data_IF_577448253697
#
_entry.id   IF_577448253697
#
_cell.length_a   1.000
_cell.length_b   1.000
_cell.length_c   1.000
_cell.angle_alpha   90.00
_cell.angle_beta   90.00
_cell.angle_gamma   90.00
#
_symmetry.space_group_name_H-M   'P 1'
#
loop_
_entity.id
_entity.type
_entity.pdbx_description
1 polymer ?
#
# COMPACT_ATOMS: atom_id res chain seq x y z
N UNK A 1 -4.05 -22.05 2.96
CA UNK A 1 -4.18 -20.57 3.97
C UNK A 1 -3.04 -19.97 3.62
N UNK A 2 -2.96 -19.22 2.59
CA UNK A 2 -2.14 -18.63 2.00
C UNK A 2 -2.16 -17.09 2.86
N UNK A 3 -0.95 -16.76 3.69
CA UNK A 3 -1.04 -15.75 4.14
C UNK A 3 -0.55 -14.44 3.54
N UNK A 4 -1.06 -13.83 2.43
CA UNK A 4 -0.56 -13.02 2.13
C UNK A 4 0.28 -12.05 3.31
N UNK A 5 1.35 -11.92 2.61
CA UNK A 5 2.54 -11.16 3.85
C UNK A 5 1.86 -9.53 3.28
N UNK A 6 1.50 -9.15 4.63
CA UNK A 6 0.57 -7.65 4.37
C UNK A 6 2.21 -7.27 5.77
N UNK A 7 2.68 -6.19 4.67
CA UNK A 7 3.69 -5.28 5.26
C UNK A 7 2.46 -4.42 6.20
N UNK A 8 2.40 -4.33 7.44
CA UNK A 8 1.76 -2.90 8.67
C UNK A 8 3.12 -2.33 8.95
N UNK A 9 3.23 -0.92 8.88
CA UNK A 9 3.75 0.37 9.72
C UNK A 9 2.75 1.19 10.60
N UNK A 10 3.58 1.35 11.57
CA UNK A 10 2.94 1.92 12.86
C UNK A 10 3.86 3.18 12.81
N UNK A 11 3.31 4.61 12.76
CA UNK A 11 4.14 5.62 13.29
C UNK A 11 3.06 6.00 15.07
N UNK A 12 4.15 6.02 15.60
CA UNK A 12 3.94 6.73 16.86
C UNK A 12 4.36 8.19 17.17
N UNK A 13 3.82 8.82 17.86
CA UNK A 13 4.48 9.83 18.17
C UNK A 13 3.51 10.65 19.16
N UNK A 14 4.24 11.95 19.99
CA UNK A 14 3.11 12.14 21.10
C UNK A 14 1.47 13.22 20.23
N UNK A 15 1.00 14.24 20.76
CA UNK A 15 -0.18 13.92 20.24
C UNK A 15 -0.70 14.72 19.32
N UNK A 16 0.13 15.59 18.69
CA UNK A 16 0.41 16.72 17.43
C UNK A 16 -0.04 15.69 16.72
N UNK A 17 0.06 13.87 16.62
CA UNK A 17 -0.47 13.05 15.25
C UNK A 17 -1.60 13.45 14.85
N UNK A 18 -2.18 13.12 13.69
CA UNK A 18 -3.66 13.58 13.25
C UNK A 18 -3.80 12.97 11.81
N UNK A 19 -5.10 12.35 11.16
CA UNK A 19 -5.14 11.98 10.13
C UNK A 19 -4.66 12.92 8.98
N UNK A 20 -4.30 14.47 9.39
CA UNK A 20 -4.14 15.24 8.21
C UNK A 20 -2.35 14.91 7.74
N UNK A 21 -1.45 13.91 9.05
CA UNK A 21 -0.45 13.63 8.87
C UNK A 21 0.06 12.21 8.28
N UNK A 22 -1.09 11.35 8.51
CA UNK A 22 -1.60 10.19 8.07
C UNK A 22 -1.29 10.23 6.59
N UNK A 23 -2.38 11.10 5.82
CA UNK A 23 -2.84 11.57 4.62
C UNK A 23 -1.38 11.62 3.94
N UNK A 24 -0.65 12.57 4.87
CA UNK A 24 0.29 13.48 3.76
C UNK A 24 1.51 12.05 3.68
N UNK A 25 1.57 11.52 4.72
CA UNK A 25 2.76 10.73 4.64
C UNK A 25 2.11 9.24 3.71
N UNK A 26 0.74 9.26 3.20
CA UNK A 26 0.50 8.37 2.42
C UNK A 26 0.49 9.07 1.00
N UNK A 27 0.02 10.14 0.87
CA UNK A 27 0.66 10.82 -0.01
C UNK A 27 1.97 10.98 -1.13
N UNK A 28 2.58 11.09 0.44
CA UNK A 28 4.59 11.32 -0.40
C UNK A 28 4.68 9.81 -0.96
N UNK A 29 4.47 8.28 0.17
CA UNK A 29 4.71 7.90 -0.27
C UNK A 29 4.04 6.75 -2.00
N UNK A 30 2.79 7.26 -2.35
CA UNK A 30 2.59 7.01 -3.20
C UNK A 30 3.10 7.70 -4.57
N UNK A 31 3.39 9.01 -4.23
CA UNK A 31 4.44 9.54 -5.57
C UNK A 31 5.46 9.30 -5.55
N UNK A 32 6.13 8.51 -4.56
CA UNK A 32 7.52 8.65 -4.90
C UNK A 32 7.80 6.78 -5.33
N UNK A 33 6.69 6.04 -4.48
CA UNK A 33 6.00 4.25 -4.87
C UNK A 33 6.32 4.29 -6.62
N UNK A 34 5.12 5.05 -7.10
CA UNK A 34 4.28 5.22 -8.47
C UNK A 34 5.31 6.35 -8.97
N UNK A 35 6.29 7.09 -8.99
CA UNK A 35 7.23 7.99 -9.90
C UNK A 35 6.56 9.09 -10.10
N UNK A 36 5.50 9.24 -9.54
CA UNK A 36 4.23 10.58 -9.93
C UNK A 36 4.55 11.28 -9.07
N UNK A 37 4.57 12.80 -10.16
CA UNK A 37 4.86 14.03 -9.51
C UNK A 37 3.05 14.55 -8.68
N UNK A 38 2.02 14.37 -9.12
CA UNK A 38 0.51 14.49 -8.43
C UNK A 38 0.27 13.31 -8.63
N UNK A 39 -0.43 13.33 -7.27
CA UNK A 39 -1.65 12.28 -7.39
C UNK A 39 -2.57 12.41 -6.72
N UNK A 40 -4.01 12.20 -6.50
CA UNK A 40 -5.07 12.42 -6.13
C UNK A 40 -5.64 10.90 -5.71
N UNK A 41 -5.93 11.37 -3.93
CA UNK A 41 -5.71 10.10 -3.25
C UNK A 41 -7.27 10.44 -2.40
N UNK A 42 -8.50 9.79 -2.16
CA UNK A 42 -9.73 9.53 -1.87
C UNK A 42 -9.48 8.43 -0.57
N UNK A 43 -10.12 8.89 -0.15
CA UNK A 43 -10.02 8.44 1.80
C UNK A 43 -11.52 8.29 1.80
N UNK A 44 -11.84 6.78 1.82
CA UNK A 44 -13.39 5.91 1.71
C UNK A 44 -13.12 5.81 3.65
N UNK A 45 -14.28 6.03 4.57
CA UNK A 45 -14.35 5.68 5.72
C UNK A 45 -14.84 4.05 5.51
N UNK A 46 -14.20 3.68 6.40
CA UNK A 46 -13.60 2.07 6.85
C UNK A 46 -14.03 2.07 8.14
N UNK A 47 -13.89 0.21 8.80
CA UNK A 47 -13.91 -0.39 9.81
C UNK A 47 -12.58 -1.35 9.75
N UNK A 48 -11.77 -1.25 10.81
CA UNK A 48 -10.79 -2.14 11.03
C UNK A 48 -10.65 -1.65 12.71
N UNK A 49 -10.66 -3.33 13.45
CA UNK A 49 -10.73 -3.37 14.89
C UNK A 49 -9.30 -2.84 15.47
N UNK A 50 -8.58 -2.44 14.97
CA UNK A 50 -7.01 -1.70 15.94
C UNK A 50 -6.78 -0.45 15.41
N UNK A 51 -8.15 0.79 14.10
CA UNK A 51 -7.86 1.82 14.14
C UNK A 51 -9.12 1.77 14.70
N UNK A 52 -9.18 3.64 14.88
CA UNK A 52 -10.27 4.66 15.03
C UNK A 52 -10.10 6.25 14.54
N UNK A 53 -10.45 6.64 13.81
CA UNK A 53 -11.40 6.42 12.58
C UNK A 53 -10.16 5.99 11.52
N UNK A 54 -11.20 4.82 10.86
CA UNK A 54 -10.57 3.81 10.03
C UNK A 54 -10.69 4.43 8.43
N UNK A 55 -9.86 4.45 7.07
CA UNK A 55 -10.08 4.55 6.06
C UNK A 55 -9.24 3.84 5.48
N UNK A 56 -10.30 3.37 4.05
CA UNK A 56 -9.87 2.86 2.80
C UNK A 56 -9.21 3.59 1.65
N UNK A 57 -7.99 3.64 1.49
CA UNK A 57 -7.22 4.55 0.77
C UNK A 57 -7.30 4.13 -1.10
N UNK A 58 -8.14 5.10 -1.86
CA UNK A 58 -8.23 4.83 -3.26
C UNK A 58 -7.17 5.81 -3.51
N UNK A 59 -6.45 5.20 -4.89
CA UNK A 59 -5.64 6.22 -5.74
C UNK A 59 -6.32 6.54 -6.98
N UNK A 60 -6.34 7.58 -7.96
CA UNK A 60 -6.89 7.83 -9.16
C UNK A 60 -6.19 7.34 -10.32
N UNK A 61 -6.84 6.45 -11.30
CA UNK A 61 -6.04 5.96 -12.24
C UNK A 61 -6.96 5.81 -13.43
N UNK A 62 -6.81 5.68 -14.70
CA UNK A 62 -7.34 5.32 -16.00
C UNK A 62 -6.85 3.86 -16.24
N UNK A 63 -7.24 3.13 -17.31
CA UNK A 63 -6.96 1.89 -17.80
C UNK A 63 -7.02 2.10 -19.55
N UNK A 64 -6.05 2.39 -19.80
CA UNK A 64 -5.81 2.64 -21.49
C UNK A 64 -5.03 1.41 -22.37
N UNK A 65 -5.68 0.81 -22.69
CA UNK A 65 -4.68 -0.27 -23.87
C UNK A 65 -4.31 -1.62 -22.76
N UNK A 66 -5.13 -1.37 -21.68
CA UNK A 66 -4.72 -2.42 -20.50
C UNK A 66 -3.52 -2.27 -19.62
N UNK A 67 -3.16 -1.11 -19.55
CA UNK A 67 -2.11 -0.33 -19.32
C UNK A 67 -2.81 0.85 -18.10
N UNK A 68 -2.38 0.51 -16.71
CA UNK A 68 -2.85 0.96 -15.91
C UNK A 68 -1.85 2.69 -15.72
N UNK A 69 -2.43 3.45 -16.01
CA UNK A 69 -1.62 5.31 -15.59
C UNK A 69 -2.48 5.45 -14.18
N UNK A 70 -1.64 5.53 -13.38
CA UNK A 70 -1.26 6.74 -12.02
C UNK A 70 -1.99 8.26 -12.31
N UNK A 71 -2.66 8.51 -11.06
CA UNK A 71 -2.82 10.29 -11.11
C UNK A 71 -3.82 10.55 -12.43
N UNK A 72 -4.46 9.48 -13.56
CA UNK A 72 -4.81 10.01 -14.65
C UNK A 72 -6.40 9.78 -14.40
N UNK A 73 -7.35 10.21 -15.27
CA UNK A 73 -8.88 9.28 -15.28
C UNK A 73 -9.55 9.60 -14.56
N UNK A 74 -10.39 8.60 -14.35
CA UNK A 74 -11.70 9.17 -13.38
C UNK A 74 -12.07 7.75 -12.55
N UNK A 75 -11.44 6.89 -12.88
CA UNK A 75 -11.45 5.56 -11.92
C UNK A 75 -10.88 5.19 -10.45
N UNK A 76 -10.88 4.92 -9.91
CA UNK A 76 -10.46 4.62 -8.57
C UNK A 76 -9.94 3.22 -8.16
N UNK A 77 -8.84 3.04 -7.79
CA UNK A 77 -8.58 1.81 -6.83
C UNK A 77 -8.25 1.85 -5.23
N UNK A 78 -8.52 1.04 -5.10
CA UNK A 78 -8.35 0.71 -3.79
C UNK A 78 -6.86 0.44 -3.55
N UNK A 79 -5.88 0.78 -2.77
CA UNK A 79 -4.41 0.96 -2.73
C UNK A 79 -4.07 -0.01 -0.66
N UNK A 80 -4.53 0.44 -0.29
CA UNK A 80 -4.49 0.34 1.01
C UNK A 80 -5.55 0.75 2.69
N UNK A 81 -5.40 -0.06 3.46
CA UNK A 81 -5.92 0.14 4.76
C UNK A 81 -5.59 0.86 5.52
N UNK A 82 -6.21 2.54 5.99
CA UNK A 82 -5.12 3.26 7.34
C UNK A 82 -6.26 3.71 8.12
N UNK A 83 -5.89 4.22 9.29
CA UNK A 83 -6.44 4.69 10.01
C UNK A 83 -5.31 5.23 11.46
N UNK A 84 -5.91 6.09 12.45
CA UNK A 84 -5.07 6.10 13.94
C UNK A 84 -5.64 4.98 14.63
N UNK A 85 -4.41 4.41 14.97
CA UNK A 85 -4.42 3.37 16.25
C UNK A 85 -5.07 3.55 17.10
N UNK A 86 -6.02 2.63 17.88
CA UNK A 86 -7.22 2.50 18.78
C UNK A 86 -6.48 2.75 20.16
N UNK A 87 -7.00 3.71 21.15
CA UNK A 87 -6.66 3.51 22.38
C UNK A 87 -6.16 2.14 22.90
N UNK A 88 -6.77 1.36 22.81
CA UNK A 88 -6.76 0.06 23.45
C UNK A 88 -5.37 -1.04 22.82
N UNK A 89 -5.40 -0.54 21.33
CA UNK A 89 -4.21 -1.56 21.01
C UNK A 89 -2.70 -0.70 21.67
N UNK A 90 -2.83 0.75 21.54
CA UNK A 90 -1.79 1.00 22.38
C UNK A 90 -1.17 0.58 24.05
N UNK A 91 -2.53 0.62 24.67
CA UNK A 91 -2.36 0.40 26.30
C UNK A 91 -1.47 -1.04 25.56
N UNK A 92 -2.27 -2.02 25.07
CA UNK A 92 -1.77 -3.40 25.12
C UNK A 92 -0.59 -3.72 24.48
N UNK A 93 0.19 -2.47 23.76
CA UNK A 93 1.61 -2.30 23.67
C UNK A 93 2.34 -1.96 24.86
N UNK A 94 1.66 -1.19 25.84
CA UNK A 94 2.35 -1.13 27.13
C UNK A 94 2.70 0.69 26.63
N UNK A 95 1.68 1.25 25.78
CA UNK A 95 1.83 2.63 25.65
C UNK A 95 0.63 3.29 26.20
N UNK A 96 1.10 4.33 26.82
CA UNK A 96 0.26 5.14 27.20
C UNK A 96 -0.88 6.22 26.45
N UNK A 97 -1.30 6.01 25.79
CA UNK A 97 -2.45 6.80 24.97
C UNK A 97 -3.21 7.89 25.51
N UNK A 98 -2.99 8.68 26.92
CA UNK A 98 -3.07 9.74 26.86
C UNK A 98 -1.60 10.55 26.52
N UNK A 99 -0.47 10.00 26.41
CA UNK A 99 0.37 10.83 25.97
C UNK A 99 0.83 10.56 24.98
N UNK A 100 0.58 9.42 23.86
CA UNK A 100 0.92 8.98 23.14
C UNK A 100 0.13 8.94 21.36
N UNK A 101 -0.02 9.30 20.49
CA UNK A 101 -0.79 9.10 19.29
C UNK A 101 0.01 8.19 18.40
N UNK A 102 -0.59 7.22 17.28
CA UNK A 102 -0.36 6.30 16.16
C UNK A 102 -1.30 6.70 14.94
N UNK A 103 -0.92 6.67 13.87
CA UNK A 103 -1.48 5.92 12.70
C UNK A 103 -0.60 4.52 12.21
N UNK A 104 -1.54 3.88 11.58
CA UNK A 104 -1.49 2.32 10.95
C UNK A 104 -1.84 2.58 9.68
N UNK A 105 -1.34 1.88 8.88
CA UNK A 105 -1.66 1.80 7.51
C UNK A 105 -1.04 0.37 7.12
N UNK A 106 -1.98 -0.74 6.12
CA UNK A 106 -1.62 -1.78 6.05
C UNK A 106 -2.12 -1.92 4.21
N UNK A 107 -1.13 -2.86 3.72
CA UNK A 107 -1.17 -3.15 2.11
C UNK A 107 -1.16 -4.33 1.58
N UNK A 108 -1.22 -4.81 0.68
CA UNK A 108 -0.85 -6.30 0.09
C UNK A 108 0.16 -5.77 -1.11
N UNK A 109 1.16 -6.62 -0.73
CA UNK A 109 2.35 -6.32 -1.28
C UNK A 109 2.00 -6.95 -2.92
N UNK A 110 1.47 -7.73 -2.98
CA UNK A 110 1.11 -8.76 -4.37
C UNK A 110 0.32 -7.32 -4.85
N UNK A 111 -0.81 -6.78 -4.71
CA UNK A 111 -1.47 -5.81 -5.31
C UNK A 111 -0.61 -4.38 -5.75
N UNK A 112 0.18 -3.94 -4.76
CA UNK A 112 1.01 -2.75 -4.60
C UNK A 112 1.85 -2.85 -6.25
N UNK A 113 2.80 -4.57 -6.26
CA UNK A 113 3.65 -5.17 -7.11
C UNK A 113 2.73 -5.13 -8.53
N UNK A 114 1.51 -5.79 -8.52
CA UNK A 114 0.75 -5.59 -9.67
C UNK A 114 0.27 -4.24 -10.23
N UNK A 115 0.15 -3.01 -9.58
CA UNK A 115 0.14 -1.96 -9.75
C UNK A 115 0.79 -1.49 -10.82
N UNK A 116 2.47 -1.70 -10.00
CA UNK A 116 3.82 -0.90 -10.48
C UNK A 116 4.21 -1.66 -11.65
N UNK A 117 4.27 -2.44 -11.65
CA UNK A 117 4.40 -3.24 -12.70
C UNK A 117 3.50 -3.84 -13.91
N UNK A 118 2.41 -3.06 -13.86
CA UNK A 118 1.15 -2.97 -14.61
C UNK A 118 0.88 -4.64 -15.10
N UNK A 119 0.48 -5.39 -13.91
CA UNK A 119 0.44 -6.48 -14.22
C UNK A 119 -1.28 -6.80 -14.37
N UNK A 120 -1.80 -7.24 -15.45
CA UNK A 120 -3.11 -7.55 -15.35
C UNK A 120 -4.16 -7.80 -14.06
N UNK A 121 -3.45 -8.93 -13.60
CA UNK A 121 -4.16 -10.16 -12.47
C UNK A 121 -3.03 -10.70 -11.55
N UNK A 122 -3.86 -10.63 -10.44
CA UNK A 122 -2.91 -11.19 -9.82
C UNK A 122 -2.69 -12.37 -9.40
N UNK A 123 -3.83 -13.23 -10.34
CA UNK A 123 -3.58 -14.43 -9.68
C UNK A 123 -2.22 -15.13 -10.96
N UNK A 124 -1.45 -14.32 -11.66
CA UNK A 124 -0.26 -14.82 -12.44
C UNK A 124 0.81 -14.90 -11.41
N UNK A 125 0.80 -14.16 -10.22
CA UNK A 125 1.60 -14.10 -9.22
C UNK A 125 2.17 -15.91 -8.70
N UNK A 126 0.86 -16.28 -8.91
CA UNK A 126 0.65 -18.34 -7.63
C UNK A 126 0.03 -19.24 -9.10
N UNK A 127 0.38 -19.09 -10.60
CA UNK A 127 -0.07 -19.72 -11.43
C UNK A 127 1.12 -20.54 -11.92
N UNK A 128 2.59 -19.98 -11.09
CA UNK A 128 3.78 -20.90 -11.61
C UNK A 128 4.23 -20.38 -13.42
N UNK A 129 3.43 -19.59 -14.09
CA UNK A 129 3.86 -20.02 -15.56
C UNK A 129 5.28 -19.18 -15.65
N UNK A 130 6.15 -21.10 -16.18
CA UNK A 130 7.40 -20.36 -16.85
C UNK A 130 6.89 -19.19 -17.43
N UNK A 131 6.93 -19.03 -18.62
CA UNK A 131 6.68 -17.77 -19.54
C UNK A 131 6.48 -16.52 -18.88
N UNK A 132 5.57 -16.70 -18.24
CA UNK A 132 5.46 -15.26 -17.09
C UNK A 132 7.09 -14.94 -16.60
N UNK A 133 7.78 -16.27 -15.47
CA UNK A 133 8.81 -15.94 -14.96
C UNK A 133 9.48 -15.28 -15.71
N UNK A 134 9.66 -15.73 -16.91
CA UNK A 134 10.78 -15.59 -18.06
C UNK A 134 10.66 -13.97 -18.25
N UNK A 135 9.31 -13.49 -18.62
CA UNK A 135 9.38 -12.29 -19.00
C UNK A 135 9.55 -11.54 -17.85
N UNK A 136 9.36 -11.61 -16.91
CA UNK A 136 9.42 -10.53 -15.76
C UNK A 136 11.19 -10.81 -15.13
N UNK A 137 11.43 -11.33 -16.01
CA UNK A 137 13.19 -11.54 -15.37
C UNK A 137 13.33 -12.97 -14.49
N UNK A 138 12.23 -13.01 -13.36
CA UNK A 138 12.44 -14.05 -12.23
C UNK A 138 13.30 -15.49 -13.15
N UNK A 139 14.85 -15.00 -12.23
CA UNK A 139 15.39 -16.59 -12.49
C UNK A 139 15.20 -16.83 -10.62
N UNK A 140 14.97 -18.33 -10.09
CA UNK A 140 14.86 -18.64 -8.90
C UNK A 140 16.42 -19.06 -8.62
N UNK A 141 17.26 -18.69 -8.47
CA UNK A 141 18.92 -18.27 -8.14
C UNK A 141 19.20 -16.66 -8.41
N UNK A 142 18.58 -15.95 -8.41
CA UNK A 142 18.79 -14.88 -8.16
C UNK A 142 18.18 -13.98 -7.32
N UNK A 143 19.33 -13.53 -6.67
CA UNK A 143 18.47 -12.64 -5.78
C UNK A 143 17.96 -10.90 -6.25
N UNK A 144 16.94 -11.08 -5.85
CA UNK A 144 16.28 -9.71 -6.19
C UNK A 144 17.04 -8.58 -5.69
N UNK A 145 17.71 -7.47 -6.58
CA UNK A 145 18.30 -6.31 -5.95
C UNK A 145 17.17 -4.93 -6.53
N UNK A 146 17.60 -4.19 -5.01
CA UNK A 146 16.44 -2.88 -5.78
C UNK A 146 17.06 -2.04 -7.07
N UNK A 147 18.44 -2.62 -7.44
CA UNK A 147 18.70 -1.52 -8.42
C UNK A 147 18.65 -2.04 -9.77
N UNK A 148 18.64 -3.76 -9.99
CA UNK A 148 18.27 -4.46 -11.18
C UNK A 148 16.52 -4.64 -11.54
N UNK A 149 15.89 -4.10 -10.20
CA UNK A 149 14.63 -4.71 -10.97
C UNK A 149 14.01 -6.37 -10.89
N UNK A 150 12.47 -6.33 -11.52
CA UNK A 150 12.39 -7.65 -12.15
C UNK A 150 12.86 -7.70 -13.48
N UNK A 151 13.30 -6.41 -14.19
CA UNK A 151 13.47 -7.03 -15.71
C UNK A 151 14.82 -6.85 -15.79
N UNK A 152 15.79 -7.71 -16.33
CA UNK A 152 16.78 -7.74 -17.39
C UNK A 152 16.92 -7.32 -18.44
#
# INVERSE_FOLDING_TARGET
HLTTRRQRQMCIRDRDLSMANLKWVLEQFVKIFFSVDDVELRFRASHFPFTEPSAEVDIRCSWNDGQLKIGEGNDWLEILGSGMVHPKVLSAGGIDPNIWQGFAFGMGIDRIAMLKYGIPDLRSFFDSDLRWLRHYGFASLDQPNLHAGLSR
#
